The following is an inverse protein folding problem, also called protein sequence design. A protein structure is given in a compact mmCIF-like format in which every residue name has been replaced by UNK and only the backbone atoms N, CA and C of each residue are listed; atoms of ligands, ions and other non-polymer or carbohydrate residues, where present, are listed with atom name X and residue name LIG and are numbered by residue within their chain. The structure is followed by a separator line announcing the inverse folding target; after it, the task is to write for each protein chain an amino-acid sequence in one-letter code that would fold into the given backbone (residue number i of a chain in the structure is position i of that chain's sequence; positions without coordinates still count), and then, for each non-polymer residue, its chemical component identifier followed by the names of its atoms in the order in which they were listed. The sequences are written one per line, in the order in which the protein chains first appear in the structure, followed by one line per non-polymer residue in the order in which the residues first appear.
data_IF_462288333482
#
_entry.id   IF_462288333482
#
_cell.length_a   1.000
_cell.length_b   1.000
_cell.length_c   1.000
_cell.angle_alpha   90.00
_cell.angle_beta   90.00
_cell.angle_gamma   90.00
#
_symmetry.space_group_name_H-M   'P 1'
#
loop_
_entity.id
_entity.type
_entity.pdbx_description
1 polymer ?
#
# COMPACT_ATOMS: atom_id res chain seq x y z
N UNK A 1 -2.96 7.32 -1.43
CA UNK A 1 -3.31 6.42 -3.07
C UNK A 1 -3.74 5.75 -2.46
N UNK A 2 -5.11 4.89 -2.92
CA UNK A 2 -6.62 4.29 -3.03
C UNK A 2 -5.74 3.02 -3.60
N UNK A 3 -6.04 2.01 -2.79
CA UNK A 3 -5.86 0.69 -4.03
C UNK A 3 -6.89 -0.56 -3.89
N UNK A 4 -6.85 -1.55 -4.80
CA UNK A 4 -7.72 -2.40 -5.02
C UNK A 4 -7.23 -3.66 -4.27
N UNK A 5 -5.62 -4.07 -3.98
CA UNK A 5 -5.42 -4.78 -3.15
C UNK A 5 -3.88 -5.08 -3.00
N UNK A 6 -3.51 -5.30 -2.11
CA UNK A 6 -1.50 -5.26 -1.53
C UNK A 6 -1.30 -6.46 -1.45
N UNK A 7 -0.53 -7.09 -1.83
CA UNK A 7 0.44 -8.02 -1.45
C UNK A 7 1.98 -7.46 -1.43
N UNK A 8 2.66 -8.31 -0.71
CA UNK A 8 3.76 -8.71 -0.08
C UNK A 8 5.15 -8.55 -2.05
N UNK A 9 4.28 -10.39 -2.28
CA UNK A 9 4.94 -10.29 -3.88
C UNK A 9 4.32 -9.85 -4.67
N UNK A 10 3.25 -9.00 -5.00
CA UNK A 10 2.64 -8.31 -6.21
C UNK A 10 2.39 -6.94 -5.67
N UNK A 11 3.07 -5.97 -4.71
CA UNK A 11 2.88 -4.80 -4.59
C UNK A 11 1.85 -4.51 -4.53
N UNK A 12 1.53 -3.11 -4.59
CA UNK A 12 0.52 -2.52 -4.83
C UNK A 12 -0.32 -2.45 -6.00
N UNK A 13 -1.83 -3.11 -6.39
CA UNK A 13 -2.17 -3.14 -7.34
C UNK A 13 -3.71 -2.49 -7.36
N UNK A 14 -3.89 -1.88 -8.89
CA UNK A 14 -5.16 -1.44 -9.49
C UNK A 14 -5.87 -2.48 -10.47
N UNK A 15 -7.12 -2.14 -10.69
CA UNK A 15 -7.90 -2.85 -11.78
C UNK A 15 -7.87 -1.83 -12.90
N UNK A 16 -7.90 -0.99 -13.12
CA UNK A 16 -7.74 0.68 -14.05
C UNK A 16 -6.47 0.76 -14.64
N UNK A 17 -6.13 0.19 -15.79
CA UNK A 17 -4.53 0.58 -16.05
C UNK A 17 -3.80 1.78 -16.44
N UNK A 18 -6.03 3.29 -16.73
CA UNK A 18 -5.17 4.63 -16.83
C UNK A 18 -5.16 5.30 -15.67
N UNK A 19 -5.84 4.54 -14.45
CA UNK A 19 -5.33 5.28 -13.22
C UNK A 19 -3.62 4.39 -12.92
N UNK A 20 -3.58 3.25 -12.91
CA UNK A 20 -2.22 2.63 -12.84
C UNK A 20 -1.27 4.17 -12.83
N UNK A 21 -1.27 4.34 -14.33
CA UNK A 21 0.40 5.22 -14.96
C UNK A 21 0.04 6.38 -14.42
N UNK A 22 -1.17 6.96 -13.69
CA UNK A 22 -1.07 8.50 -13.24
C UNK A 22 -0.62 7.90 -11.30
N UNK A 23 -0.58 6.97 -10.75
CA UNK A 23 -0.15 6.08 -10.04
C UNK A 23 1.25 6.14 -9.80
N UNK A 24 1.76 5.85 -11.35
CA UNK A 24 3.02 4.81 -11.31
C UNK A 24 3.78 6.71 -10.87
N UNK A 25 3.08 7.65 -12.00
CA UNK A 25 4.26 8.67 -11.82
C UNK A 25 3.92 9.87 -10.49
N UNK A 26 2.83 9.22 -9.88
CA UNK A 26 3.00 9.97 -8.50
C UNK A 26 3.89 9.09 -7.34
N UNK A 27 4.51 7.94 -7.73
CA UNK A 27 5.42 7.42 -7.07
C UNK A 27 6.86 7.67 -7.19
N UNK A 28 6.83 7.94 -8.57
CA UNK A 28 8.30 8.19 -9.25
C UNK A 28 8.68 9.19 -8.95
N UNK A 29 7.67 10.57 -8.84
CA UNK A 29 8.12 11.87 -8.66
C UNK A 29 7.61 12.76 -7.19
N UNK A 30 6.92 11.46 -6.50
CA UNK A 30 6.57 11.99 -5.12
C UNK A 30 7.88 12.12 -4.16
N UNK A 31 7.80 12.88 -3.21
CA UNK A 31 8.68 13.17 -2.20
C UNK A 31 9.07 12.18 -1.36
N UNK A 32 7.59 11.97 -0.88
CA UNK A 32 6.94 11.06 0.33
C UNK A 32 5.60 9.87 -0.40
N UNK A 33 5.49 8.94 -0.50
CA UNK A 33 4.70 8.27 -1.11
C UNK A 33 3.28 7.34 0.01
N UNK A 34 2.26 8.17 -0.01
CA UNK A 34 1.18 7.45 1.26
C UNK A 34 0.48 6.52 0.42
N UNK A 35 0.27 5.51 1.41
CA UNK A 35 -0.38 4.20 0.99
C UNK A 35 -2.21 4.09 2.00
N UNK A 36 -3.52 4.64 1.57
CA UNK A 36 -4.15 4.69 2.52
C UNK A 36 -5.11 3.33 2.07
N UNK A 37 -5.23 2.59 2.71
CA UNK A 37 -5.91 0.93 2.25
C UNK A 37 -6.47 0.35 3.54
N UNK A 38 -7.84 -0.32 3.12
CA UNK A 38 -8.35 -1.12 4.28
C UNK A 38 -7.86 -2.30 4.14
N UNK A 39 -8.22 -3.06 6.02
CA UNK A 39 -7.22 -4.13 5.97
C UNK A 39 -7.68 -5.60 5.09
N UNK A 40 -9.23 -5.06 4.76
CA UNK A 40 -9.55 -5.98 3.61
C UNK A 40 -8.83 -6.44 2.44
N UNK A 41 -7.94 -5.48 2.19
CA UNK A 41 -7.19 -5.09 0.91
C UNK A 41 -6.18 -6.27 -0.04
N UNK A 42 -5.38 -6.44 2.20
CA UNK A 42 -3.95 -7.10 2.22
C UNK A 42 -4.38 -8.59 1.48
N UNK A 43 -3.14 -9.27 1.22
CA UNK A 43 -3.18 -10.87 0.27
C UNK A 43 -3.90 -10.82 -0.61
N UNK A 44 -4.73 -9.66 -1.63
CA UNK A 44 -5.06 -9.47 -2.63
C UNK A 44 -4.23 -8.67 -3.54
N UNK A 45 -4.47 -9.29 -4.77
CA UNK A 45 -4.14 -8.49 -6.17
C UNK A 45 -4.90 -8.17 -6.96
N UNK A 46 -4.97 -7.05 -8.01
CA UNK A 46 -5.31 -6.83 -8.80
C UNK A 46 -4.91 -7.19 -10.53
N UNK A 47 -5.59 -6.34 -11.39
CA UNK A 47 -5.04 -6.34 -12.57
C UNK A 47 -3.41 -6.05 -13.23
N UNK A 48 -2.86 -5.42 -12.32
CA UNK A 48 -1.54 -3.94 -12.60
C UNK A 48 -1.26 -3.82 -11.22
N UNK A 49 -0.10 -4.04 -11.49
CA UNK A 49 1.01 -3.24 -10.63
C UNK A 49 1.36 -2.03 -10.77
N UNK A 50 1.45 -1.12 -9.75
CA UNK A 50 1.83 0.43 -9.88
C UNK A 50 3.00 1.15 -9.19
N UNK A 51 3.38 -0.09 -8.01
CA UNK A 51 4.36 0.07 -7.31
C UNK A 51 4.51 -1.05 -6.25
N UNK A 52 6.11 -1.13 -5.85
CA UNK A 52 6.12 -1.83 -4.85
C UNK A 52 5.95 -1.97 -3.41
N UNK A 53 5.64 -2.79 -2.47
CA UNK A 53 4.90 -2.57 -1.51
C UNK A 53 6.40 -1.94 -0.72
N UNK A 54 7.70 -2.31 -0.69
CA UNK A 54 8.77 -1.17 -0.30
C UNK A 54 8.82 0.39 -0.99
N UNK A 55 8.39 0.78 -1.79
CA UNK A 55 8.44 1.74 -2.32
C UNK A 55 7.28 3.02 -1.62
N UNK A 56 7.24 2.57 -0.68
CA UNK A 56 5.95 3.18 0.00
C UNK A 56 6.39 4.00 1.32
N UNK A 57 6.50 5.35 1.78
CA UNK A 57 7.08 5.60 2.86
C UNK A 57 6.11 5.57 4.45
N UNK A 58 4.58 6.04 3.86
CA UNK A 58 3.75 5.55 4.67
C UNK A 58 2.20 4.85 4.29
N UNK A 59 2.25 3.71 5.33
CA UNK A 59 1.15 2.72 5.35
C UNK A 59 0.28 3.14 5.72
N UNK A 60 -1.10 3.68 5.56
CA UNK A 60 -2.36 3.67 6.44
C UNK A 60 -3.21 2.86 6.52
N UNK A 61 -3.88 1.99 7.38
CA UNK A 61 -4.61 1.31 7.28
C UNK A 61 -5.71 1.85 8.69
N UNK A 62 -6.71 0.71 8.45
CA UNK A 62 -8.10 1.05 9.55
C UNK A 62 -7.75 -0.34 10.40
N UNK A 63 -7.26 -1.25 10.54
CA UNK A 63 -6.77 -2.57 11.33
C UNK A 63 -5.47 -2.61 11.45
N UNK A 64 -4.89 -3.88 12.38
CA UNK A 64 -3.67 -4.28 12.69
C UNK A 64 -3.47 -5.43 11.34
N UNK A 65 -2.34 -4.99 11.47
CA UNK A 65 -1.98 -6.01 10.10
C UNK A 65 -1.00 -7.60 10.37
N UNK A 66 -1.27 -8.36 9.89
CA UNK A 66 -0.77 -9.94 10.28
C UNK A 66 0.60 -9.57 10.78
N UNK A 67 1.54 -10.32 10.98
CA UNK A 67 3.18 -10.39 11.63
C UNK A 67 3.99 -10.10 10.03
N UNK A 68 3.53 -10.82 9.24
CA UNK A 68 3.98 -11.03 7.89
C UNK A 68 4.27 -10.05 7.55
N UNK A 69 2.93 -8.45 7.37
CA UNK A 69 3.29 -7.13 6.82
C UNK A 69 3.81 -6.53 7.72
N UNK A 70 3.44 -6.73 9.04
CA UNK A 70 4.27 -5.76 10.13
C UNK A 70 5.84 -5.65 10.31
N UNK A 71 6.42 -7.59 9.92
CA UNK A 71 8.16 -7.83 10.15
C UNK A 71 8.42 -7.14 8.39
N UNK A 72 7.66 -6.65 7.25
CA UNK A 72 7.92 -6.67 6.03
C UNK A 72 8.49 -5.29 6.39
N UNK A 73 7.05 -3.96 6.67
CA UNK A 73 7.36 -3.08 7.03
C UNK A 73 8.04 -2.40 7.49
N UNK A 74 8.41 -3.30 8.85
CA UNK A 74 9.74 -2.63 9.36
C UNK A 74 10.88 -2.47 8.81
N UNK A 75 11.48 -4.05 7.95
CA UNK A 75 12.42 -4.30 7.26
C UNK A 75 13.12 -3.25 5.87
N UNK A 76 11.57 -2.31 5.75
CA UNK A 76 11.27 -1.91 4.35
C UNK A 76 11.68 -0.14 5.02
N UNK A 77 11.55 0.09 6.10
CA UNK A 77 11.83 1.62 6.64
C UNK A 77 10.58 2.38 6.82
N UNK A 78 9.29 1.48 6.73
CA UNK A 78 7.75 2.34 6.05
C UNK A 78 7.33 2.52 7.43
N UNK A 79 6.76 3.76 7.18
CA UNK A 79 6.03 4.13 8.28
C UNK A 79 3.92 3.95 8.47
N UNK A 80 3.74 2.60 9.26
CA UNK A 80 2.52 2.03 9.54
C UNK A 80 1.78 3.25 10.68
N UNK A 81 0.86 3.38 9.90
CA UNK A 81 -0.43 4.11 10.92
C UNK A 81 -1.81 3.54 10.58
N UNK A 82 -2.20 2.88 11.97
CA UNK A 82 -3.29 2.11 12.22
C UNK A 82 -4.37 3.26 12.86
N UNK A 83 -5.16 3.62 12.06
CA UNK A 83 -6.54 4.69 12.53
C UNK A 83 -7.68 3.46 13.22
N UNK A 84 -7.22 3.42 14.33
CA UNK A 84 -8.25 3.01 15.02
C UNK A 84 -9.32 3.94 15.42
N UNK A 85 -10.64 4.03 15.66
CA UNK A 85 -11.65 4.48 15.70
C UNK A 85 -11.36 4.83 17.43
N UNK A 86 -11.14 5.65 17.92
CA UNK A 86 -11.59 6.45 19.50
C UNK A 86 -12.80 6.35 19.67
N UNK A 87 -13.71 5.38 19.94
CA UNK A 87 -14.92 5.36 20.85
C UNK A 87 -13.75 6.00 22.50
#
# INVERSE_FOLDING_TARGET
MASTGVSISNGVTNSSPVETTMKELVVKKGRDVFLLVDHTKFDKYAMVTYCGLDEIDYLITDDPLNTQYVNFIEQNDIKLIVATDKE
#
